data_IF_001004778981
#
_entry.id   IF_001004778981
#
_cell.length_a   1.000
_cell.length_b   1.000
_cell.length_c   1.000
_cell.angle_alpha   90.00
_cell.angle_beta   90.00
_cell.angle_gamma   90.00
#
_symmetry.space_group_name_H-M   'P 1'
#
loop_
_entity.id
_entity.type
_entity.pdbx_description
1 polymer ?
#
# COMPACT_ATOMS: atom_id res chain seq x y z
N UNK A 1 6.19 -0.64 -11.39
CA UNK A 1 4.89 0.55 -10.87
C UNK A 1 5.05 1.56 -11.10
N UNK A 2 4.17 2.92 -11.83
CA UNK A 2 4.70 4.12 -11.87
C UNK A 2 4.89 4.42 -10.60
N UNK A 3 5.80 5.86 -10.88
CA UNK A 3 6.57 6.77 -9.59
C UNK A 3 4.88 7.20 -9.47
N UNK A 4 4.66 7.91 -9.99
CA UNK A 4 3.41 8.87 -9.42
C UNK A 4 2.32 8.03 -8.38
N UNK A 5 2.48 7.03 -8.72
CA UNK A 5 1.16 5.76 -7.76
C UNK A 5 2.15 5.40 -6.24
N UNK A 6 3.27 5.20 -6.68
CA UNK A 6 3.87 5.30 -5.55
C UNK A 6 3.75 6.60 -3.98
N UNK A 7 4.10 7.85 -5.10
CA UNK A 7 3.93 8.73 -4.27
C UNK A 7 2.35 9.04 -3.93
N UNK A 8 1.52 8.71 -4.52
CA UNK A 8 0.02 8.96 -4.31
C UNK A 8 -0.14 8.04 -2.83
N UNK A 9 0.02 6.96 -3.26
CA UNK A 9 0.51 5.79 -2.56
C UNK A 9 0.76 6.53 -0.56
N UNK A 10 2.14 6.49 -1.27
CA UNK A 10 2.98 6.96 0.24
C UNK A 10 2.12 8.31 0.88
N UNK A 11 1.76 9.22 -0.18
CA UNK A 11 0.76 10.38 0.70
C UNK A 11 -0.82 9.65 1.64
N UNK A 12 -1.14 9.42 0.80
CA UNK A 12 -2.25 8.52 1.52
C UNK A 12 -2.16 7.46 2.57
N UNK A 13 -1.38 7.07 2.22
CA UNK A 13 -0.80 6.11 3.72
C UNK A 13 -0.24 6.89 5.00
N UNK A 14 0.67 8.22 4.55
CA UNK A 14 1.20 9.27 5.57
C UNK A 14 -0.13 10.00 6.31
N UNK A 15 -0.91 10.40 5.38
CA UNK A 15 -2.01 10.65 6.07
C UNK A 15 -3.27 10.11 6.77
N UNK A 16 -3.07 8.98 6.54
CA UNK A 16 -3.92 8.07 7.45
C UNK A 16 -3.73 7.39 8.75
N UNK A 17 -2.13 6.84 8.79
CA UNK A 17 -1.37 6.65 9.71
C UNK A 17 -1.23 7.66 10.55
N UNK A 18 -1.06 8.82 10.27
CA UNK A 18 -0.83 10.08 11.12
C UNK A 18 -2.21 10.21 12.02
N UNK A 19 -3.63 10.27 11.77
CA UNK A 19 -4.74 10.32 12.43
C UNK A 19 -4.91 9.34 13.31
N UNK A 20 -4.96 7.40 13.04
CA UNK A 20 -5.66 6.98 13.44
C UNK A 20 -4.63 5.41 14.13
N UNK A 21 -3.88 5.03 13.30
CA UNK A 21 -2.88 3.91 13.60
C UNK A 21 -2.00 3.79 14.22
N UNK A 22 -1.31 2.77 14.64
CA UNK A 22 -0.22 2.75 15.45
C UNK A 22 0.60 1.64 14.80
N UNK A 23 1.75 1.73 14.79
CA UNK A 23 2.74 1.25 14.61
C UNK A 23 2.90 -0.07 15.71
N UNK A 24 3.29 -1.86 14.83
CA UNK A 24 3.71 -2.20 13.70
C UNK A 24 2.16 -1.68 12.38
N UNK A 25 2.27 -1.65 11.33
CA UNK A 25 1.54 -1.09 10.26
C UNK A 25 2.01 -2.47 9.64
N UNK A 26 0.94 -3.12 8.94
CA UNK A 26 0.97 -4.32 7.68
C UNK A 26 0.10 -3.89 6.53
N UNK A 27 0.61 -3.68 5.74
CA UNK A 27 0.45 -3.09 4.55
C UNK A 27 0.39 -4.35 3.49
N UNK A 28 -0.74 -4.35 2.87
CA UNK A 28 -1.30 -5.58 1.80
C UNK A 28 -1.54 -4.65 0.74
N UNK A 29 -0.99 -4.86 -0.49
CA UNK A 29 -1.58 -4.43 -1.87
C UNK A 29 -1.70 -6.02 -2.65
N UNK A 30 -2.91 -6.19 -3.36
CA UNK A 30 -3.02 -6.91 -4.50
C UNK A 30 -3.50 -6.40 -5.44
N UNK A 31 -2.92 -6.73 -6.65
CA UNK A 31 -3.07 -5.90 -7.72
C UNK A 31 -4.06 -6.46 -8.66
N UNK A 32 -5.17 -6.25 -9.41
CA UNK A 32 -6.14 -7.31 -10.56
C UNK A 32 -5.81 -8.47 -11.46
N UNK A 33 -3.99 -8.24 -11.73
CA UNK A 33 -3.30 -9.53 -12.24
C UNK A 33 -2.65 -10.25 -11.62
N UNK A 34 -3.27 -10.31 -10.12
CA UNK A 34 -2.23 -11.38 -8.95
C UNK A 34 -1.39 -11.17 -8.25
N UNK A 35 -0.62 -10.10 -8.56
CA UNK A 35 0.26 -9.70 -7.82
C UNK A 35 0.51 -8.88 -6.59
N UNK A 36 1.01 -9.36 -5.46
CA UNK A 36 0.93 -9.33 -4.24
C UNK A 36 2.16 -8.76 -3.69
N UNK A 37 1.66 -8.37 -2.63
CA UNK A 37 3.11 -7.46 -1.56
C UNK A 37 2.23 -7.59 -0.55
N UNK A 38 3.20 -8.18 0.67
CA UNK A 38 2.39 -7.51 1.96
C UNK A 38 4.15 -6.96 2.80
N UNK A 39 3.81 -6.21 3.44
CA UNK A 39 5.26 -5.28 4.03
C UNK A 39 4.43 -4.99 5.12
N UNK A 40 5.77 -5.38 6.41
CA UNK A 40 5.45 -4.87 7.73
C UNK A 40 6.16 -3.19 7.74
N UNK A 41 5.74 -2.00 7.95
CA UNK A 41 6.63 -0.87 8.27
C UNK A 41 6.51 -0.79 9.97
N UNK A 42 7.52 -0.81 10.51
CA UNK A 42 7.33 -0.54 12.35
C UNK A 42 8.01 0.92 12.38
N UNK A 43 7.93 1.23 13.51
CA UNK A 43 8.41 3.04 14.03
C UNK A 43 9.35 3.34 13.86
N UNK A 44 9.93 4.56 12.95
CA UNK A 44 11.30 4.96 12.91
C UNK A 44 12.57 4.05 11.91
N UNK A 45 11.82 2.85 11.25
CA UNK A 45 12.24 1.50 10.62
C UNK A 45 12.04 1.98 9.29
N UNK A 46 12.19 1.33 8.39
CA UNK A 46 12.55 0.74 6.69
C UNK A 46 11.63 -0.12 6.54
N UNK A 47 10.52 -0.44 5.76
CA UNK A 47 9.72 -1.30 5.36
C UNK A 47 10.57 -2.98 5.09
N UNK A 48 9.62 -3.55 5.98
CA UNK A 48 10.07 -5.21 5.82
C UNK A 48 9.11 -5.82 5.23
N UNK A 49 9.63 -6.11 3.72
CA UNK A 49 8.77 -7.62 2.79
C UNK A 49 8.30 -8.55 3.53
N UNK A 50 7.10 -8.72 3.93
CA UNK A 50 6.66 -10.12 4.73
C UNK A 50 6.41 -11.14 3.22
N UNK A 51 5.76 -10.92 2.50
CA UNK A 51 5.55 -12.07 1.30
C UNK A 51 5.69 -10.83 0.03
N UNK A 52 5.78 -11.48 -0.94
CA UNK A 52 5.98 -10.64 -2.36
C UNK A 52 5.59 -11.73 -3.45
N UNK A 53 4.44 -11.71 -4.48
CA UNK A 53 4.59 -12.15 -5.81
C UNK A 53 4.35 -10.85 -6.79
N UNK A 54 5.37 -11.47 -7.65
CA UNK A 54 4.52 -10.39 -9.19
C UNK A 54 4.48 -11.26 -9.83
N UNK A 55 3.45 -11.05 -10.89
CA UNK A 55 3.10 -11.48 -12.42
C UNK A 55 3.97 -10.73 -13.17
N UNK A 56 3.48 -11.33 -14.79
CA UNK A 56 4.57 -10.10 -15.71
C UNK A 56 3.68 -8.87 -15.85
N UNK A 57 4.76 -8.09 -15.41
CA UNK A 57 4.69 -6.66 -15.81
C UNK A 57 4.33 -6.11 -14.63
N UNK A 58 4.28 -6.90 -13.38
CA UNK A 58 4.42 -5.59 -11.82
C UNK A 58 2.87 -6.03 -11.31
N UNK A 59 2.29 -4.83 -11.03
CA UNK A 59 1.19 -4.48 -10.47
C UNK A 59 0.76 -4.05 -11.46
N UNK A 60 -1.09 -4.20 -11.64
CA UNK A 60 -1.93 -3.77 -12.43
C UNK A 60 -2.55 -3.35 -11.67
N UNK A 61 -3.47 -2.07 -12.36
CA UNK A 61 -4.38 -1.42 -11.55
C UNK A 61 -5.76 -1.89 -11.82
N UNK A 62 -6.71 -2.35 -10.94
CA UNK A 62 -7.33 -1.27 -9.85
C UNK A 62 -5.85 -2.62 -8.47
N UNK A 63 -5.61 -1.83 -7.82
CA UNK A 63 -4.70 -2.46 -6.85
C UNK A 63 -5.44 -2.20 -5.19
N UNK A 64 -6.14 -3.09 -4.69
CA UNK A 64 -6.26 -3.37 -3.65
C UNK A 64 -5.49 -2.81 -2.63
N UNK A 65 -5.31 -2.00 -1.69
CA UNK A 65 -4.38 -1.80 -0.50
C UNK A 65 -5.09 -1.88 0.73
N UNK A 66 -4.79 -2.94 1.90
CA UNK A 66 -5.48 -3.01 3.20
C UNK A 66 -4.17 -2.43 3.83
N UNK A 67 -3.93 -1.74 4.65
CA UNK A 67 -3.59 -1.04 5.86
C UNK A 67 -4.21 -1.74 7.47
N UNK A 68 -3.17 -2.16 8.03
CA UNK A 68 -3.61 -2.74 9.22
C UNK A 68 -2.36 -2.40 10.43
N UNK A 69 -3.23 -1.73 11.14
CA UNK A 69 -2.21 -1.33 12.77
C UNK A 69 -2.51 -1.93 13.22
N UNK A 70 -1.47 -2.20 14.52
CA UNK A 70 -1.27 -2.62 16.11
C UNK A 70 -2.61 -2.35 17.02
N UNK A 71 -2.93 -1.52 16.88
CA UNK A 71 -4.08 -1.32 17.74
C UNK A 71 -5.53 -1.74 17.12
N UNK A 72 -5.16 -2.41 16.05
CA UNK A 72 -6.51 -2.98 15.44
C UNK A 72 -7.53 -2.53 13.81
N UNK A 73 -6.76 -0.91 14.06
CA UNK A 73 -7.25 -0.32 13.25
C UNK A 73 -7.05 -0.36 11.58
N UNK A 74 -7.98 -0.37 10.90
CA UNK A 74 -7.75 -0.63 9.39
C UNK A 74 -8.75 -0.05 8.53
N UNK A 75 -7.74 0.16 7.29
CA UNK A 75 -8.17 1.21 6.49
C UNK A 75 -7.94 0.11 4.81
N UNK A 76 -9.03 0.63 3.77
CA UNK A 76 -8.92 0.36 2.63
C UNK A 76 -8.54 1.49 1.59
N UNK A 77 -7.63 1.48 0.56
CA UNK A 77 -7.66 2.01 -0.40
C UNK A 77 -7.96 1.00 -1.46
N UNK A 78 -8.57 1.80 -2.74
CA UNK A 78 -8.04 1.22 -4.39
C UNK A 78 -7.69 2.10 -5.13
N UNK A 79 -6.41 2.20 -5.41
CA UNK A 79 -5.96 2.71 -6.82
C UNK A 79 -6.51 2.08 -8.21
N UNK A 80 -7.03 3.41 -8.88
CA UNK A 80 -7.33 2.94 -9.84
C UNK A 80 -6.76 3.73 -11.47
N UNK A 81 -7.07 3.16 -12.45
CA UNK A 81 -6.48 4.02 -13.51
C UNK A 81 -6.70 5.65 -13.46
N UNK A 82 -7.80 5.77 -13.05
CA UNK A 82 -8.31 7.67 -13.16
C UNK A 82 -7.61 8.36 -11.81
N UNK A 83 -6.62 7.66 -10.87
CA UNK A 83 -5.97 8.20 -9.77
C UNK A 83 -4.58 8.55 -10.48
N UNK A 84 -3.55 7.87 -11.31
CA UNK A 84 -2.91 7.93 -12.02
C UNK A 84 -3.00 9.08 -13.19
N UNK A 85 -3.67 9.96 -13.58
CA UNK A 85 -3.54 11.10 -14.36
C UNK A 85 -3.92 12.49 -13.76
N UNK A 86 -3.09 12.74 -12.57
CA UNK A 86 -2.69 14.27 -11.83
C UNK A 86 -1.72 14.66 -13.04
N UNK A 87 -1.86 15.59 -14.07
CA UNK A 87 -0.59 16.31 -14.25
C UNK A 87 0.31 17.04 -13.71
#
# INVERSE_FOLDING_TARGET
>A
MDVAILEHFVAELTQRVDETMKFPLVVCAIASNGSVLATRINEGGGPETLTQHLEDHGFKTPINIMIVGHDGGATRLVLTVSDVSQH
#
